data_IF_756193226812
#
_entry.id   IF_756193226812
#
_cell.length_a   1.000
_cell.length_b   1.000
_cell.length_c   1.000
_cell.angle_alpha   90.00
_cell.angle_beta   90.00
_cell.angle_gamma   90.00
#
_symmetry.space_group_name_H-M   'P 1'
#
loop_
_entity.id
_entity.type
_entity.pdbx_description
1 polymer ?
#
# COMPACT_ATOMS: atom_id res chain seq x y z
N UNK A 1 9.75 72.17 -4.59
CA UNK A 1 8.81 71.29 -3.83
C UNK A 1 8.45 70.20 -4.74
N UNK A 2 8.89 69.29 -5.36
CA UNK A 2 9.10 68.46 -6.11
C UNK A 2 9.23 67.18 -6.29
N UNK A 3 8.33 66.62 -6.53
CA UNK A 3 8.07 65.18 -7.07
C UNK A 3 7.98 63.98 -5.81
N UNK A 4 7.71 63.69 -4.41
CA UNK A 4 7.61 62.99 -3.52
C UNK A 4 6.91 62.00 -2.82
N UNK A 5 5.71 62.20 -3.93
CA UNK A 5 4.64 61.23 -3.68
C UNK A 5 4.88 60.10 -5.21
N UNK A 6 5.27 59.94 -6.46
CA UNK A 6 5.79 58.94 -6.85
C UNK A 6 6.94 57.94 -7.13
N UNK A 7 7.81 58.88 -6.06
CA UNK A 7 9.12 58.39 -5.93
C UNK A 7 8.90 57.18 -4.49
N UNK A 8 8.23 57.25 -3.72
CA UNK A 8 7.82 56.82 -2.75
C UNK A 8 6.73 55.73 -3.18
N UNK A 9 5.78 56.00 -4.36
CA UNK A 9 5.29 54.58 -4.69
C UNK A 9 5.88 53.84 -5.33
N UNK A 10 7.09 54.15 -5.92
CA UNK A 10 7.97 53.26 -7.04
C UNK A 10 8.55 52.55 -5.86
N UNK A 11 9.08 53.00 -4.86
CA UNK A 11 10.24 52.59 -3.57
C UNK A 11 9.25 51.44 -3.23
N UNK A 12 8.20 51.78 -2.81
CA UNK A 12 7.10 50.43 -2.39
C UNK A 12 7.12 49.58 -2.98
N UNK A 13 6.43 49.65 -4.60
CA UNK A 13 6.42 48.61 -4.94
C UNK A 13 7.73 47.94 -5.35
N UNK A 14 8.91 48.38 -5.78
CA UNK A 14 10.06 47.96 -5.79
C UNK A 14 10.30 46.93 -4.51
N UNK A 15 10.37 47.32 -3.34
CA UNK A 15 9.94 46.32 -2.51
C UNK A 15 9.71 45.40 -2.07
N UNK A 16 7.84 45.46 -2.29
CA UNK A 16 7.01 44.68 -2.32
C UNK A 16 7.28 43.31 -3.11
N UNK A 17 7.41 43.82 -4.11
CA UNK A 17 8.25 42.83 -4.84
C UNK A 17 9.14 41.85 -4.95
N UNK A 18 10.56 42.30 -4.30
CA UNK A 18 11.19 41.66 -4.37
C UNK A 18 10.90 40.95 -2.53
N UNK A 19 10.04 41.51 -1.66
CA UNK A 19 9.89 40.93 -0.14
C UNK A 19 8.84 39.34 -0.69
N UNK A 20 8.17 39.90 -1.46
CA UNK A 20 7.22 38.37 -2.03
C UNK A 20 8.01 37.79 -3.12
N UNK A 21 9.47 37.97 -3.97
CA UNK A 21 10.06 37.05 -4.77
C UNK A 21 10.43 35.73 -3.65
N UNK A 22 10.94 36.83 -2.19
CA UNK A 22 11.86 36.24 -1.40
C UNK A 22 11.22 35.17 -0.68
N UNK A 23 9.97 35.46 -0.32
CA UNK A 23 9.15 34.75 1.00
C UNK A 23 8.77 33.92 0.11
N UNK A 24 8.20 33.83 -1.55
CA UNK A 24 7.53 32.86 -2.57
C UNK A 24 8.91 32.00 -2.78
N UNK A 25 10.19 32.31 -2.73
CA UNK A 25 11.39 31.67 -3.28
C UNK A 25 11.74 31.56 -4.84
N UNK A 26 10.95 32.66 -5.43
CA UNK A 26 10.60 32.86 -6.72
C UNK A 26 12.01 34.01 -7.42
N UNK A 27 12.47 34.53 -6.35
CA UNK A 27 13.86 35.31 -6.81
C UNK A 27 14.75 34.77 -7.70
N UNK A 28 15.35 33.61 -8.11
CA UNK A 28 15.43 33.06 -9.54
C UNK A 28 15.12 32.70 -10.84
N UNK A 29 13.63 33.44 -10.47
CA UNK A 29 12.49 33.32 -11.78
C UNK A 29 12.97 34.46 -12.99
N UNK A 30 13.50 34.08 -14.11
CA UNK A 30 13.77 34.50 -15.01
C UNK A 30 13.12 36.31 -15.32
N UNK A 31 11.40 35.73 -15.32
CA UNK A 31 10.37 37.33 -15.19
C UNK A 31 10.42 38.06 -14.25
N UNK A 32 11.06 37.37 -13.23
CA UNK A 32 10.49 37.83 -12.17
C UNK A 32 12.05 39.03 -11.78
N UNK A 33 13.43 38.24 -12.16
CA UNK A 33 14.51 38.71 -12.17
C UNK A 33 14.62 40.33 -13.09
N UNK A 34 13.74 39.90 -13.97
CA UNK A 34 14.17 40.99 -15.34
C UNK A 34 12.95 42.23 -14.67
N UNK A 35 11.97 41.86 -14.29
CA UNK A 35 11.10 42.64 -14.02
C UNK A 35 11.59 43.51 -13.36
N UNK A 36 12.31 42.74 -11.09
CA UNK A 36 12.78 43.71 -10.47
C UNK A 36 14.07 44.77 -10.85
N UNK A 37 14.64 44.01 -11.86
CA UNK A 37 15.86 44.87 -12.62
C UNK A 37 15.61 46.31 -13.35
N UNK A 38 13.84 45.86 -14.30
CA UNK A 38 13.77 46.84 -15.16
C UNK A 38 12.47 47.92 -14.21
N UNK A 39 12.17 47.33 -13.26
CA UNK A 39 11.60 48.52 -12.24
C UNK A 39 12.86 49.11 -11.64
N UNK A 40 13.34 48.37 -11.11
CA UNK A 40 15.04 49.00 -10.10
C UNK A 40 15.53 50.83 -11.03
N UNK A 41 15.79 50.15 -11.87
CA UNK A 41 16.14 51.11 -13.19
C UNK A 41 15.14 51.99 -13.94
N UNK A 42 14.08 51.82 -13.50
CA UNK A 42 12.73 52.56 -13.92
C UNK A 42 12.74 52.55 -15.65
N UNK A 43 13.51 51.45 -16.19
CA UNK A 43 13.65 50.83 -17.60
C UNK A 43 12.52 50.16 -18.19
N UNK A 44 11.89 50.23 -19.08
CA UNK A 44 10.92 48.68 -20.01
C UNK A 44 9.43 49.15 -19.45
N UNK A 45 9.11 49.77 -18.35
CA UNK A 45 8.35 50.14 -17.31
C UNK A 45 6.61 50.00 -18.37
N UNK A 46 6.75 50.43 -19.51
CA UNK A 46 5.98 50.58 -20.72
C UNK A 46 5.95 49.00 -21.38
N UNK A 47 6.77 48.20 -21.15
CA UNK A 47 6.13 46.90 -22.32
C UNK A 47 5.78 45.96 -20.96
N UNK A 48 6.25 45.99 -19.68
CA UNK A 48 5.60 45.18 -18.66
C UNK A 48 4.13 45.71 -18.40
N UNK A 49 3.65 47.43 -18.69
CA UNK A 49 1.87 47.67 -19.01
C UNK A 49 1.65 47.19 -19.91
N UNK A 50 2.20 46.47 -21.13
CA UNK A 50 1.90 46.45 -22.12
C UNK A 50 0.72 44.58 -21.42
N UNK A 51 1.55 44.15 -20.28
CA UNK A 51 1.70 42.17 -20.33
C UNK A 51 0.52 42.51 -18.78
N UNK A 52 -0.51 41.77 -18.65
CA UNK A 52 -0.91 41.39 -17.62
C UNK A 52 -0.05 40.65 -16.55
N UNK A 53 0.16 41.07 -15.15
CA UNK A 53 0.76 40.65 -14.26
C UNK A 53 0.45 39.34 -13.59
N UNK A 54 -1.24 39.04 -13.85
CA UNK A 54 -1.50 37.85 -13.50
C UNK A 54 -0.81 36.68 -14.62
N UNK A 55 -0.54 36.95 -16.01
CA UNK A 55 0.09 35.90 -16.90
C UNK A 55 1.03 35.54 -16.65
N UNK A 56 2.24 36.42 -16.18
CA UNK A 56 3.47 36.49 -16.29
C UNK A 56 4.51 36.47 -14.88
N UNK A 57 3.34 36.75 -13.57
CA UNK A 57 4.18 36.32 -12.45
C UNK A 57 4.06 35.13 -12.43
N UNK A 58 5.21 33.97 -12.16
CA UNK A 58 5.22 32.77 -11.68
C UNK A 58 4.10 32.36 -10.46
N UNK A 59 3.82 30.99 -10.55
CA UNK A 59 2.68 30.48 -9.70
C UNK A 59 3.79 30.17 -8.52
N UNK A 60 3.95 30.56 -7.78
CA UNK A 60 4.88 29.54 -6.85
C UNK A 60 4.30 28.28 -6.18
N UNK A 61 5.57 27.18 -5.54
CA UNK A 61 4.93 26.29 -5.08
C UNK A 61 5.42 26.18 -3.95
N UNK A 62 4.27 25.30 -2.69
CA UNK A 62 4.83 25.59 -1.40
C UNK A 62 5.60 24.67 -0.96
N UNK A 63 6.80 25.06 -0.19
CA UNK A 63 7.96 24.41 -0.44
C UNK A 63 8.25 23.95 0.99
N UNK A 64 6.97 23.65 2.11
CA UNK A 64 7.02 23.48 3.28
C UNK A 64 6.47 21.97 3.32
N UNK A 65 5.60 21.38 2.62
CA UNK A 65 4.39 20.49 1.93
C UNK A 65 5.88 19.44 1.51
N UNK A 66 6.92 19.91 0.72
CA UNK A 66 7.12 19.62 -0.44
C UNK A 66 8.32 18.06 0.26
N UNK A 67 8.87 18.71 1.74
CA UNK A 67 9.73 17.59 2.69
C UNK A 67 8.94 16.01 2.84
N UNK A 68 7.67 16.64 3.92
CA UNK A 68 7.05 15.64 4.37
C UNK A 68 6.15 14.69 3.21
N UNK A 69 6.00 15.12 1.80
CA UNK A 69 5.55 14.72 0.91
C UNK A 69 6.44 13.34 0.05
N UNK A 70 7.65 14.06 -0.23
CA UNK A 70 8.77 13.24 -0.13
C UNK A 70 9.22 11.88 0.77
N UNK A 71 8.68 12.11 1.92
CA UNK A 71 9.17 11.13 2.91
C UNK A 71 8.25 10.24 2.98
N UNK A 72 6.78 10.47 2.36
CA UNK A 72 5.61 9.68 2.79
C UNK A 72 6.14 9.03 1.22
N UNK A 73 6.36 9.26 0.19
CA UNK A 73 6.81 8.65 -0.81
C UNK A 73 7.48 7.68 -0.70
N UNK A 74 9.02 8.05 -0.44
CA UNK A 74 9.72 6.89 -0.13
C UNK A 74 8.99 5.87 0.79
N UNK A 75 8.35 6.47 1.97
CA UNK A 75 7.59 5.61 2.76
C UNK A 75 6.90 4.01 2.17
N UNK A 76 6.48 4.94 1.24
CA UNK A 76 4.71 4.15 0.62
C UNK A 76 5.86 3.09 -0.43
N UNK A 77 7.00 3.69 -1.10
CA UNK A 77 8.00 2.75 -2.12
C UNK A 77 8.57 1.58 -1.06
N UNK A 78 8.72 1.77 -0.11
CA UNK A 78 9.78 1.14 0.83
C UNK A 78 8.84 -0.03 1.73
N UNK A 79 7.51 0.47 1.56
CA UNK A 79 6.37 -0.46 2.16
C UNK A 79 6.10 -1.54 0.90
N UNK A 80 6.04 -1.11 -0.41
CA UNK A 80 5.52 -1.59 -1.07
C UNK A 80 6.42 -2.82 -1.44
N UNK A 81 7.74 -2.56 -1.73
CA UNK A 81 8.86 -3.72 -1.75
C UNK A 81 8.73 -4.78 -0.31
N UNK A 82 8.81 -3.94 1.06
CA UNK A 82 8.82 -4.73 2.21
C UNK A 82 7.69 -5.87 2.61
N UNK A 83 6.55 -5.59 1.66
CA UNK A 83 5.58 -6.35 1.89
C UNK A 83 5.87 -7.84 1.28
N UNK A 84 6.81 -8.04 0.52
CA UNK A 84 7.21 -9.05 -0.06
C UNK A 84 8.49 -10.11 0.66
N UNK A 85 9.09 -8.71 1.62
CA UNK A 85 10.45 -9.68 2.05
C UNK A 85 9.93 -10.91 2.93
N UNK A 86 8.75 -11.36 3.62
CA UNK A 86 8.75 -12.26 4.28
C UNK A 86 8.63 -13.29 3.27
N UNK A 87 7.57 -12.96 2.31
CA UNK A 87 7.31 -14.65 1.58
C UNK A 87 8.80 -14.65 0.66
N UNK A 88 9.93 -14.17 0.93
CA UNK A 88 11.09 -13.85 0.10
C UNK A 88 11.75 -15.43 1.26
N UNK A 89 11.85 -15.06 2.30
CA UNK A 89 12.23 -15.29 3.48
C UNK A 89 12.16 -16.72 3.73
N UNK A 90 10.53 -16.90 3.71
CA UNK A 90 9.89 -17.92 4.28
C UNK A 90 10.23 -18.98 2.89
N UNK A 91 10.57 -18.68 1.21
CA UNK A 91 11.12 -19.73 0.62
C UNK A 91 11.87 -19.96 0.62
N UNK A 92 13.01 -19.28 0.78
CA UNK A 92 14.68 -19.71 1.32
C UNK A 92 14.78 -20.66 2.53
N UNK A 93 14.19 -20.04 3.81
CA UNK A 93 14.01 -20.70 4.97
C UNK A 93 13.98 -22.65 4.28
N UNK A 94 12.69 -22.67 3.98
CA UNK A 94 12.19 -23.73 3.35
C UNK A 94 12.86 -24.13 2.28
N UNK A 95 13.60 -23.71 1.36
CA UNK A 95 14.94 -24.23 0.17
C UNK A 95 16.01 -24.80 1.68
N UNK A 96 16.31 -24.44 2.30
CA UNK A 96 17.43 -24.52 3.77
C UNK A 96 16.95 -25.47 4.26
N UNK A 97 15.65 -25.30 4.60
CA UNK A 97 15.54 -26.71 5.87
C UNK A 97 15.25 -28.06 4.55
N UNK A 98 14.96 -28.19 3.41
CA UNK A 98 14.54 -29.19 2.66
C UNK A 98 16.46 -30.12 2.80
N UNK A 99 17.06 -28.84 1.99
CA UNK A 99 18.72 -29.50 1.65
C UNK A 99 19.28 -29.88 3.02
N UNK A 100 19.05 -29.47 4.57
CA UNK A 100 19.17 -29.77 5.57
C UNK A 100 18.82 -31.03 6.16
N UNK A 101 17.32 -30.98 5.47
CA UNK A 101 16.95 -32.49 5.99
C UNK A 101 17.07 -33.79 5.47
N UNK A 102 17.63 -33.45 3.96
CA UNK A 102 17.95 -34.92 2.74
C UNK A 102 19.47 -35.09 3.62
N UNK A 103 20.59 -34.20 3.52
CA UNK A 103 21.85 -34.55 4.52
C UNK A 103 21.30 -35.35 6.03
N UNK A 104 20.11 -34.94 6.79
CA UNK A 104 19.83 -35.82 7.79
C UNK A 104 19.37 -36.69 8.04
N UNK A 105 18.76 -37.06 7.13
CA UNK A 105 18.17 -38.58 6.60
C UNK A 105 18.91 -39.97 5.85
N UNK A 106 20.18 -39.10 5.27
CA UNK A 106 20.92 -39.75 4.76
C UNK A 106 21.81 -40.64 5.75
N UNK A 107 22.29 -39.44 6.82
CA UNK A 107 23.11 -39.69 7.81
C UNK A 107 22.48 -40.95 8.86
N UNK A 108 21.08 -40.22 9.30
CA UNK A 108 20.37 -40.98 10.21
C UNK A 108 19.39 -41.86 9.72
N UNK A 109 19.93 -43.25 9.20
CA UNK A 109 19.44 -44.41 8.63
C UNK A 109 18.25 -44.95 9.72
N UNK A 110 17.99 -44.63 10.91
CA UNK A 110 17.62 -45.33 12.41
C UNK A 110 16.41 -44.42 12.48
N UNK A 111 16.31 -43.17 12.55
CA UNK A 111 15.30 -42.50 13.22
C UNK A 111 14.59 -41.78 11.83
N UNK A 112 13.50 -41.70 12.14
CA UNK A 112 11.97 -41.47 11.35
C UNK A 112 11.56 -40.06 11.89
N UNK A 113 12.28 -39.41 11.91
CA UNK A 113 12.09 -37.61 12.43
C UNK A 113 11.36 -37.26 10.80
N UNK A 114 9.77 -36.38 11.34
CA UNK A 114 9.05 -35.81 10.73
C UNK A 114 9.71 -33.99 10.16
N UNK A 115 9.55 -33.77 8.99
CA UNK A 115 10.30 -32.92 8.34
C UNK A 115 9.57 -31.46 9.23
N UNK A 116 8.56 -32.00 10.16
CA UNK A 116 8.10 -30.34 10.67
C UNK A 116 9.19 -30.14 12.06
N UNK A 117 9.42 -31.60 12.47
CA UNK A 117 10.11 -31.50 14.24
C UNK A 117 11.26 -31.30 13.26
N UNK A 118 11.97 -31.87 12.37
CA UNK A 118 13.32 -31.14 11.80
C UNK A 118 13.39 -29.69 11.81
N UNK A 119 12.60 -29.38 10.90
CA UNK A 119 12.41 -27.72 10.62
C UNK A 119 12.70 -27.00 11.69
N UNK A 120 11.91 -27.41 13.52
CA UNK A 120 11.69 -27.03 14.30
C UNK A 120 13.09 -26.82 15.27
N UNK A 121 13.47 -28.12 14.96
CA UNK A 121 15.13 -28.41 15.82
C UNK A 121 15.98 -28.10 15.59
N UNK A 122 16.25 -28.39 14.16
CA UNK A 122 17.88 -28.38 13.27
C UNK A 122 18.62 -29.34 13.16
N UNK A 123 18.49 -29.71 14.49
CA UNK A 123 19.09 -31.30 14.91
C UNK A 123 20.85 -30.94 14.24
N UNK A 124 21.21 -29.55 14.74
CA UNK A 124 22.87 -29.02 14.13
C UNK A 124 22.99 -28.95 12.79
N UNK A 125 22.41 -29.51 11.95
CA UNK A 125 22.81 -29.76 10.86
C UNK A 125 21.73 -28.38 10.14
N UNK A 126 20.90 -27.81 10.66
CA UNK A 126 20.05 -26.76 10.20
C UNK A 126 20.76 -25.47 11.05
N UNK A 127 20.90 -24.40 10.90
CA UNK A 127 21.04 -22.65 10.68
C UNK A 127 19.87 -22.78 12.32
N UNK A 128 20.56 -21.97 13.56
CA UNK A 128 19.17 -21.82 13.69
C UNK A 128 18.33 -20.68 13.63
N UNK A 129 19.00 -19.63 12.67
CA UNK A 129 18.67 -18.96 11.62
C UNK A 129 17.23 -19.04 10.72
N UNK A 130 17.74 -20.01 10.08
CA UNK A 130 16.38 -20.50 9.08
C UNK A 130 15.29 -21.65 10.33
N UNK A 131 15.84 -22.02 11.45
CA UNK A 131 14.63 -22.75 12.00
C UNK A 131 13.03 -22.19 11.90
N UNK A 132 12.33 -23.27 12.18
CA UNK A 132 10.41 -22.16 11.35
C UNK A 132 10.18 -21.46 11.92
N UNK A 133 10.26 -21.70 13.61
CA UNK A 133 10.07 -20.49 14.88
C UNK A 133 10.73 -19.15 14.47
N UNK A 134 12.22 -19.02 14.13
CA UNK A 134 12.85 -17.82 14.40
C UNK A 134 12.20 -17.42 13.08
N UNK A 135 12.41 -17.81 11.74
CA UNK A 135 11.30 -17.27 10.52
C UNK A 135 10.44 -16.81 10.63
N UNK A 136 9.26 -17.27 10.83
CA UNK A 136 7.95 -16.96 12.00
C UNK A 136 8.42 -15.88 12.74
N UNK A 137 9.16 -15.55 13.54
CA UNK A 137 9.18 -14.64 14.37
C UNK A 137 9.13 -13.01 13.71
N UNK A 138 10.64 -13.59 12.73
CA UNK A 138 10.82 -12.38 11.55
C UNK A 138 9.65 -11.81 11.04
N UNK A 139 9.53 -12.61 9.86
CA UNK A 139 7.86 -12.47 9.22
C UNK A 139 7.11 -11.66 9.93
N UNK A 140 6.83 -11.89 11.42
CA UNK A 140 5.80 -11.10 12.36
C UNK A 140 6.01 -9.81 12.70
N UNK A 141 7.39 -9.58 12.67
CA UNK A 141 8.53 -8.35 12.93
C UNK A 141 8.48 -7.45 12.03
N UNK A 142 8.57 -8.15 10.46
CA UNK A 142 8.38 -7.53 9.33
C UNK A 142 6.73 -7.15 8.65
N UNK A 143 5.84 -8.06 9.10
CA UNK A 143 3.92 -7.17 8.82
C UNK A 143 3.99 -6.63 9.68
N UNK A 144 4.73 -6.20 11.00
CA UNK A 144 4.25 -5.07 11.81
C UNK A 144 4.82 -3.95 11.56
N UNK A 145 6.32 -3.91 11.12
CA UNK A 145 7.04 -2.86 10.36
C UNK A 145 6.14 -2.34 9.28
N UNK A 146 5.67 -3.35 8.38
CA UNK A 146 5.23 -2.84 7.02
C UNK A 146 3.66 -2.03 7.40
N UNK A 147 2.95 -2.40 8.30
CA UNK A 147 1.78 -1.83 8.96
C UNK A 147 2.00 -0.40 9.51
N UNK A 148 2.96 -0.49 10.38
CA UNK A 148 3.23 0.67 11.42
C UNK A 148 3.72 1.68 9.94
N UNK A 149 4.44 1.66 8.72
CA UNK A 149 5.33 2.27 7.92
C UNK A 149 4.36 2.45 6.99
N UNK A 150 3.02 1.74 7.17
CA UNK A 150 1.56 2.56 6.21
C UNK A 150 1.13 3.60 7.01
N UNK A 151 0.70 3.38 8.46
CA UNK A 151 -0.06 4.33 9.25
C UNK A 151 0.86 5.75 9.37
N UNK A 152 2.20 5.48 9.37
CA UNK A 152 3.49 6.65 9.27
C UNK A 152 2.81 7.52 8.07
N UNK A 153 3.04 6.80 7.19
CA UNK A 153 2.91 7.39 5.88
C UNK A 153 1.27 8.03 5.78
N UNK A 154 0.31 7.23 6.38
CA UNK A 154 -1.08 7.62 6.06
C UNK A 154 -1.24 9.12 7.05
N UNK A 155 -0.34 9.09 7.78
CA UNK A 155 0.04 10.39 9.46
C UNK A 155 0.38 11.71 8.15
N UNK A 156 1.31 11.54 7.90
CA UNK A 156 1.80 12.29 7.29
C UNK A 156 1.69 12.70 5.98
N UNK A 157 1.45 11.97 4.65
CA UNK A 157 0.03 12.41 3.86
C UNK A 157 -1.42 13.30 4.75
N UNK A 158 -2.21 13.14 5.37
CA UNK A 158 -2.94 14.07 5.94
C UNK A 158 -2.76 15.04 6.69
N UNK A 159 -1.55 15.07 7.31
CA UNK A 159 -1.12 16.52 7.86
C UNK A 159 -0.22 16.86 6.29
N UNK A 160 0.38 16.71 5.72
CA UNK A 160 1.07 17.59 5.06
C UNK A 160 -0.13 18.09 4.18
N UNK A 161 -1.16 17.40 3.77
CA UNK A 161 -1.84 17.83 2.55
C UNK A 161 -3.14 18.65 3.43
N UNK A 162 -3.08 19.08 4.43
CA UNK A 162 -3.54 19.79 5.57
C UNK A 162 -3.37 21.47 5.49
N UNK A 163 -1.73 21.12 5.96
CA UNK A 163 -1.11 22.25 5.96
C UNK A 163 -0.77 23.03 4.31
N UNK A 164 -0.47 22.47 3.75
CA UNK A 164 -0.43 22.53 2.04
C UNK A 164 -2.09 23.79 1.35
N UNK A 165 -2.71 22.67 1.73
CA UNK A 165 -3.84 23.76 1.44
C UNK A 165 -3.87 24.88 2.01
N UNK A 166 -3.75 25.06 3.43
CA UNK A 166 -3.34 26.83 3.92
C UNK A 166 -2.58 27.36 3.09
N UNK A 167 -1.66 26.55 2.59
CA UNK A 167 -0.29 27.40 2.38
C UNK A 167 -0.64 27.89 0.75
N UNK A 168 -0.92 26.97 -0.13
CA UNK A 168 -1.52 27.46 -1.53
C UNK A 168 -2.44 28.38 -1.14
N UNK A 169 -3.55 28.47 -0.23
CA UNK A 169 -4.23 29.47 -0.53
C UNK A 169 -3.59 30.88 -0.13
N UNK A 170 -2.89 31.18 0.91
CA UNK A 170 -2.09 32.17 0.86
C UNK A 170 -0.98 32.64 -0.15
N UNK A 171 -0.51 32.17 -0.48
CA UNK A 171 0.47 32.21 -2.16
C UNK A 171 -0.11 32.51 -3.03
N UNK A 172 -1.25 31.72 -3.31
CA UNK A 172 -2.15 32.51 -4.18
C UNK A 172 -3.03 34.00 -4.14
N UNK A 173 -3.25 34.29 -2.74
CA UNK A 173 -3.46 35.63 -2.03
C UNK A 173 -1.99 36.54 -2.70
N UNK A 174 -1.21 35.99 -2.20
CA UNK A 174 0.22 36.92 -2.44
C UNK A 174 0.05 37.56 -3.70
N UNK A 175 0.17 36.41 -4.74
CA UNK A 175 0.55 36.71 -6.24
C UNK A 175 -0.65 37.87 -6.41
N UNK A 176 -1.63 36.90 -6.31
CA UNK A 176 -2.99 38.54 -6.93
C UNK A 176 -2.67 39.62 -6.22
N UNK A 177 -2.51 39.81 -4.85
CA UNK A 177 -1.96 40.88 -4.07
C UNK A 177 -0.82 41.55 -5.20
N UNK A 178 0.33 41.27 -5.58
CA UNK A 178 1.14 41.73 -6.24
C UNK A 178 0.68 41.95 -7.28
N UNK A 179 0.16 41.14 -8.24
CA UNK A 179 -0.18 41.61 -9.35
C UNK A 179 -0.92 42.81 -9.53
N UNK A 180 -2.19 42.56 -8.47
CA UNK A 180 -2.78 44.05 -8.77
C UNK A 180 -2.16 45.31 -8.33
N UNK A 181 -1.15 45.39 -7.32
CA UNK A 181 -0.26 46.62 -7.15
C UNK A 181 0.89 46.89 -8.02
N UNK A 182 1.25 45.96 -8.60
CA UNK A 182 2.03 46.27 -9.94
C UNK A 182 1.15 46.67 -11.42
N UNK A 183 0.22 45.68 -11.48
CA UNK A 183 -0.81 46.51 -12.50
C UNK A 183 -0.90 47.87 -12.25
N UNK A 184 -1.97 48.48 -11.04
CA UNK A 184 -1.88 49.50 -10.57
C UNK A 184 -0.93 50.53 -10.79
N UNK A 185 0.32 50.22 -10.30
CA UNK A 185 1.51 51.09 -10.46
C UNK A 185 2.07 51.06 -12.06
N UNK A 186 2.31 50.19 -12.52
CA UNK A 186 2.76 50.16 -13.91
C UNK A 186 1.70 50.63 -15.46
N UNK A 187 0.09 50.66 -14.48
CA UNK A 187 -0.83 51.74 -15.24
C UNK A 187 -0.44 52.82 -14.80
N UNK A 188 0.05 53.16 -14.05
CA UNK A 188 0.00 54.54 -13.89
C UNK A 188 0.61 55.55 -14.45
N UNK A 189 2.20 54.73 -14.27
CA UNK A 189 3.12 54.98 -14.97
C UNK A 189 2.93 55.33 -16.83
N UNK A 190 2.04 54.58 -17.56
CA UNK A 190 1.56 54.51 -18.50
C UNK A 190 1.08 55.83 -18.81
N UNK A 191 0.12 56.57 -18.23
CA UNK A 191 -0.81 57.60 -18.03
C UNK A 191 0.60 58.99 -18.32
N UNK A 192 1.27 59.08 -17.43
CA UNK A 192 2.60 59.78 -17.80
C UNK A 192 3.53 60.11 -19.03
N UNK A 193 2.92 59.03 -20.25
CA UNK A 193 3.91 59.19 -21.61
C UNK A 193 2.49 59.10 -22.47
N UNK A 194 2.04 60.44 -22.08
CA UNK A 194 1.31 61.75 -23.57
C UNK A 194 0.10 60.93 -24.27
N UNK A 195 -0.66 60.87 -24.26
CA UNK A 195 -1.88 61.36 -25.29
C UNK A 195 -3.30 60.78 -24.83
N UNK A 196 -3.27 59.58 -24.44
CA UNK A 196 -4.97 58.93 -24.49
C UNK A 196 -5.89 58.75 -23.16
N UNK A 197 -5.87 59.64 -22.46
CA UNK A 197 -6.74 59.92 -21.40
C UNK A 197 -7.78 59.65 -20.94
N UNK A 198 -8.32 59.53 -22.18
CA UNK A 198 -10.49 59.45 -22.70
C UNK A 198 -10.47 57.65 -22.80
N UNK A 199 -9.30 57.41 -23.80
CA UNK A 199 -9.12 55.59 -23.61
C UNK A 199 -8.61 55.07 -22.46
N UNK A 200 -7.78 55.72 -21.86
CA UNK A 200 -7.77 55.05 -20.08
C UNK A 200 -8.63 54.61 -19.26
N UNK A 201 -9.43 55.88 -18.96
CA UNK A 201 -11.04 56.07 -18.36
C UNK A 201 -12.02 54.63 -18.75
N UNK A 202 -11.83 54.51 -20.29
CA UNK A 202 -12.84 53.95 -20.99
C UNK A 202 -12.21 52.30 -20.57
N UNK A 203 -10.90 52.01 -20.95
CA UNK A 203 -10.44 50.74 -20.65
C UNK A 203 -10.45 49.89 -18.92
N UNK A 204 -10.28 51.23 -18.15
CA UNK A 204 -9.92 50.92 -16.89
C UNK A 204 -11.82 50.76 -16.27
N UNK A 205 -12.63 51.14 -16.62
CA UNK A 205 -13.63 51.24 -16.46
C UNK A 205 -14.08 49.76 -17.80
N UNK A 206 -13.99 49.37 -18.69
CA UNK A 206 -13.95 48.07 -19.26
C UNK A 206 -13.53 47.15 -18.75
N UNK A 207 -12.04 47.10 -18.17
CA UNK A 207 -11.70 46.17 -17.19
C UNK A 207 -12.39 45.82 -15.77
N UNK A 208 -12.75 47.05 -15.13
CA UNK A 208 -13.55 46.66 -14.31
C UNK A 208 -15.02 46.08 -14.42
N UNK A 209 -15.49 46.43 -15.73
CA UNK A 209 -16.76 45.77 -16.12
C UNK A 209 -16.27 44.26 -16.35
N UNK A 210 -15.13 44.20 -17.19
CA UNK A 210 -14.96 42.77 -17.56
C UNK A 210 -14.75 41.50 -16.00
N UNK A 211 -13.88 42.58 -15.44
CA UNK A 211 -13.79 41.65 -14.00
C UNK A 211 -15.39 41.53 -13.14
N UNK A 212 -16.43 42.34 -13.39
CA UNK A 212 -17.73 42.23 -12.40
C UNK A 212 -17.98 41.08 -13.43
N UNK A 213 -18.16 41.19 -14.83
CA UNK A 213 -18.98 40.26 -15.98
C UNK A 213 -18.45 38.66 -15.62
N UNK A 214 -16.92 38.52 -15.54
CA UNK A 214 -16.55 37.52 -15.06
C UNK A 214 -16.48 36.92 -13.54
N UNK A 215 -17.04 37.77 -12.99
CA UNK A 215 -17.48 38.00 -11.24
C UNK A 215 -18.65 37.20 -11.75
N UNK A 216 -19.74 37.95 -12.01
CA UNK A 216 -20.88 37.48 -12.14
C UNK A 216 -21.24 35.80 -12.87
N UNK A 217 -20.16 35.88 -14.11
CA UNK A 217 -20.06 34.05 -14.40
C UNK A 217 -19.52 32.82 -14.17
N UNK A 218 -18.85 33.60 -12.99
CA UNK A 218 -17.92 32.58 -12.00
C UNK A 218 -19.21 32.33 -11.05
N UNK A 219 -19.87 33.70 -10.44
CA UNK A 219 -21.03 33.33 -8.91
C UNK A 219 -22.12 32.32 -10.32
N UNK A 220 -22.61 32.57 -11.07
CA UNK A 220 -23.29 31.68 -12.48
C UNK A 220 -22.98 30.02 -12.09
N UNK A 221 -21.90 29.83 -12.26
CA UNK A 221 -20.91 28.81 -12.61
C UNK A 221 -20.62 28.32 -11.41
N UNK A 222 -20.54 28.68 -10.29
CA UNK A 222 -20.73 28.79 -8.74
C UNK A 222 -22.36 28.20 -8.12
N UNK A 223 -22.89 28.58 -8.77
CA UNK A 223 -24.15 28.56 -8.75
C UNK A 223 -24.72 26.85 -9.23
N UNK A 224 -24.08 26.71 -10.69
CA UNK A 224 -24.46 25.67 -11.50
C UNK A 224 -23.57 24.37 -10.88
N UNK A 225 -22.44 24.70 -10.12
CA UNK A 225 -21.70 23.64 -9.62
C UNK A 225 -22.79 23.38 -8.67
N UNK A 226 -22.68 24.26 -7.51
CA UNK A 226 -23.71 24.15 -6.47
C UNK A 226 -25.39 22.67 -6.33
N UNK A 227 -25.89 23.19 -8.06
CA UNK A 227 -26.58 22.69 -8.27
C UNK A 227 -26.95 21.21 -8.91
N UNK A 228 -25.64 21.00 -9.47
CA UNK A 228 -24.98 20.07 -9.64
C UNK A 228 -24.85 18.92 -8.36
N UNK A 229 -23.98 19.38 -7.36
CA UNK A 229 -23.57 18.69 -6.54
C UNK A 229 -24.93 18.57 -5.89
N UNK A 230 -25.99 18.91 -5.47
CA UNK A 230 -27.54 19.20 -5.20
C UNK A 230 -28.15 17.82 -6.01
N UNK A 231 -28.03 17.90 -7.16
CA UNK A 231 -28.43 16.86 -8.24
C UNK A 231 -27.53 15.79 -7.25
N UNK A 232 -26.52 15.73 -7.28
CA UNK A 232 -25.50 14.53 -7.05
C UNK A 232 -25.87 13.58 -5.83
N UNK A 233 -26.52 14.32 -4.68
CA UNK A 233 -26.86 13.89 -3.56
C UNK A 233 -27.47 12.79 -3.55
N UNK A 234 -28.63 12.64 -4.76
CA UNK A 234 -30.07 10.90 -4.95
C UNK A 234 -28.86 10.19 -5.60
N UNK A 235 -27.75 10.63 -5.97
CA UNK A 235 -27.06 9.40 -6.52
C UNK A 235 -26.17 9.06 -5.92
N UNK A 236 -25.74 9.39 -4.76
CA UNK A 236 -24.77 9.41 -3.55
C UNK A 236 -25.64 8.59 -2.33
N UNK A 237 -26.97 8.61 -2.53
CA UNK A 237 -27.66 7.85 -1.42
C UNK A 237 -27.97 6.71 -2.45
N UNK A 238 -28.46 6.82 -3.33
CA UNK A 238 -28.54 5.32 -4.31
C UNK A 238 -27.44 4.39 -4.03
N UNK A 239 -26.42 5.16 -4.48
CA UNK A 239 -25.29 3.95 -4.36
C UNK A 239 -24.70 3.76 -2.94
N UNK A 240 -25.26 4.27 -1.80
CA UNK A 240 -25.36 3.55 -0.28
C UNK A 240 -26.48 3.00 -0.16
N UNK A 241 -27.53 3.16 -0.72
CA UNK A 241 -28.53 2.03 -0.57
C UNK A 241 -28.09 0.89 -1.62
N UNK A 242 -27.54 0.52 -2.37
CA UNK A 242 -26.67 0.02 -3.37
C UNK A 242 -25.66 -0.81 -2.59
N UNK A 243 -25.04 -0.45 -1.99
CA UNK A 243 -23.87 -0.84 -1.25
C UNK A 243 -24.34 -1.49 -0.22
N UNK A 244 -25.72 -1.13 0.57
CA UNK A 244 -26.14 -1.82 1.56
C UNK A 244 -26.71 -2.92 1.31
N UNK A 245 -27.10 -3.34 0.68
CA UNK A 245 -28.21 -4.07 -0.30
C UNK A 245 -27.21 -5.48 -0.68
N UNK A 246 -25.72 -4.79 -1.30
CA UNK A 246 -24.80 -5.59 -1.30
C UNK A 246 -23.81 -6.25 -0.40
N UNK A 247 -24.26 -5.78 0.72
CA UNK A 247 -23.22 -6.28 1.49
C UNK A 247 -24.09 -6.86 2.35
N UNK A 248 -25.60 -6.97 2.67
CA UNK A 248 -25.89 -7.39 3.02
C UNK A 248 -26.31 -9.23 2.47
N UNK A 249 -26.18 -9.39 1.28
CA UNK A 249 -26.05 -10.12 0.21
C UNK A 249 -24.44 -11.31 0.58
N UNK A 250 -23.44 -10.38 0.80
CA UNK A 250 -22.29 -11.09 1.30
C UNK A 250 -22.47 -11.41 2.24
N UNK A 251 -23.50 -10.63 3.25
CA UNK A 251 -23.12 -11.64 4.88
C UNK A 251 -23.76 -12.66 4.87
N UNK A 252 -25.12 -12.57 4.17
CA UNK A 252 -25.70 -14.58 4.03
C UNK A 252 -25.02 -15.06 2.97
N UNK A 253 -24.55 -15.20 2.26
CA UNK A 253 -23.61 -15.42 1.28
C UNK A 253 -21.74 -16.61 2.37
N UNK A 254 -21.19 -15.35 3.75
CA UNK A 254 -20.75 -16.07 4.20
C UNK A 254 -21.32 -16.92 5.33
N UNK A 255 -22.84 -16.38 5.79
CA UNK A 255 -22.99 -17.10 7.02
C UNK A 255 -23.21 -19.10 6.01
N UNK A 256 -23.77 -18.51 4.95
CA UNK A 256 -24.38 -20.23 4.24
C UNK A 256 -22.89 -20.68 4.72
N UNK A 257 -21.69 -20.01 3.25
CA UNK A 257 -20.07 -20.94 3.14
C UNK A 257 -19.80 -21.31 4.68
N UNK A 258 -20.00 -20.68 5.58
CA UNK A 258 -19.69 -20.73 6.98
C UNK A 258 -20.81 -22.05 7.28
N UNK A 259 -21.55 -22.23 7.51
CA UNK A 259 -22.33 -23.17 7.48
C UNK A 259 -21.75 -24.43 6.93
N UNK A 260 -22.03 -24.48 5.13
CA UNK A 260 -21.02 -25.81 4.83
C UNK A 260 -19.97 -26.23 4.82
N UNK A 261 -19.30 -25.14 5.60
CA UNK A 261 -17.99 -25.62 6.02
C UNK A 261 -17.87 -26.39 7.22
N UNK A 262 -18.98 -25.81 8.35
CA UNK A 262 -19.34 -26.65 9.65
C UNK A 262 -19.54 -28.26 9.08
N UNK A 263 -20.51 -28.01 8.08
CA UNK A 263 -20.82 -29.57 7.67
C UNK A 263 -20.28 -30.31 6.73
N UNK A 264 -19.57 -29.89 6.42
CA UNK A 264 -17.93 -30.16 5.55
C UNK A 264 -17.38 -31.10 6.87
N UNK A 265 -16.35 -30.12 7.77
CA UNK A 265 -16.10 -30.55 8.69
C UNK A 265 -16.37 -31.69 10.37
N UNK A 266 -17.75 -31.88 10.26
CA UNK A 266 -18.43 -32.63 10.99
C UNK A 266 -18.75 -34.35 9.75
N UNK A 267 -18.65 -33.82 8.79
CA UNK A 267 -19.02 -35.35 7.74
C UNK A 267 -17.30 -35.99 7.62
N UNK A 268 -16.69 -35.11 7.43
CA UNK A 268 -15.30 -35.29 7.35
C UNK A 268 -14.47 -36.68 8.74
N UNK A 269 -14.75 -35.34 9.89
CA UNK A 269 -14.41 -36.51 10.86
C UNK A 269 -15.39 -37.83 11.01
N UNK A 270 -16.69 -37.50 10.60
CA UNK A 270 -17.62 -38.76 10.80
C UNK A 270 -17.11 -40.19 9.56
N UNK A 271 -16.58 -39.94 8.58
CA UNK A 271 -16.43 -40.77 7.58
C UNK A 271 -14.93 -40.91 7.73
N UNK A 272 -13.98 -40.26 8.85
CA UNK A 272 -12.67 -40.82 8.87
C UNK A 272 -12.63 -41.87 10.01
N UNK A 273 -13.70 -41.49 11.14
CA UNK A 273 -13.98 -42.00 12.19
C UNK A 273 -14.21 -43.56 11.80
N UNK A 274 -15.29 -43.55 11.01
CA UNK A 274 -15.89 -44.97 10.25
C UNK A 274 -15.04 -45.49 9.48
N UNK A 275 -14.14 -45.10 8.75
CA UNK A 275 -12.98 -45.49 7.77
C UNK A 275 -12.41 -46.73 8.91
N UNK A 276 -11.66 -46.01 10.07
CA UNK A 276 -10.32 -46.12 10.91
C UNK A 276 -11.18 -47.12 11.68
N UNK A 277 -12.50 -46.97 12.33
CA UNK A 277 -12.89 -48.18 12.89
C UNK A 277 -13.52 -49.81 11.87
N UNK A 278 -13.41 -49.50 11.04
CA UNK A 278 -13.49 -50.45 9.99
C UNK A 278 -12.09 -50.84 9.73
N UNK A 279 -11.12 -49.96 9.78
CA UNK A 279 -10.08 -50.72 9.34
C UNK A 279 -9.64 -51.51 10.56
N UNK A 280 -9.77 -50.73 12.08
CA UNK A 280 -9.57 -51.65 13.07
C UNK A 280 -10.12 -52.88 13.02
N UNK A 281 -11.35 -53.29 12.93
CA UNK A 281 -11.87 -54.08 13.05
C UNK A 281 -11.70 -55.45 11.61
N UNK A 282 -11.43 -55.20 10.91
CA UNK A 282 -10.56 -55.71 9.47
C UNK A 282 -9.13 -56.22 10.07
N UNK A 283 -8.05 -55.04 11.03
CA UNK A 283 -6.89 -55.98 11.27
C UNK A 283 -7.08 -56.43 12.58
N UNK A 284 -8.37 -56.41 13.50
CA UNK A 284 -8.48 -57.81 14.23
C UNK A 284 -8.82 -59.34 13.94
N UNK A 285 -9.79 -59.03 12.65
CA UNK A 285 -9.75 -60.38 12.25
C UNK A 285 -8.72 -60.90 11.03
N UNK A 286 -8.10 -59.99 10.83
CA UNK A 286 -6.84 -60.84 10.22
C UNK A 286 -6.13 -61.56 10.88
N UNK A 287 -5.73 -60.69 12.29
CA UNK A 287 -5.18 -61.02 13.61
C UNK A 287 -5.16 -62.59 14.27
N UNK A 288 -6.76 -62.27 14.60
CA UNK A 288 -7.51 -63.54 14.84
C UNK A 288 -7.27 -65.35 13.68
N UNK A 289 -7.52 -64.81 12.34
CA UNK A 289 -6.98 -65.28 11.09
C UNK A 289 -5.47 -65.84 11.29
N UNK A 290 -4.54 -65.12 12.00
CA UNK A 290 -3.37 -65.47 11.35
C UNK A 290 -3.09 -66.48 12.72
N UNK A 291 -3.56 -66.04 13.74
CA UNK A 291 -3.40 -66.93 14.87
C UNK A 291 -3.95 -67.91 14.74
N UNK A 292 -5.29 -68.11 14.15
CA UNK A 292 -5.39 -69.57 13.88
C UNK A 292 -5.11 -70.28 12.89
N UNK A 293 -4.24 -69.83 11.82
CA UNK A 293 -3.40 -70.63 10.82
C UNK A 293 -2.68 -70.68 11.28
N UNK A 294 -1.63 -69.92 12.53
CA UNK A 294 -0.43 -70.40 12.97
C UNK A 294 -0.39 -71.11 14.08
N UNK A 295 -1.55 -71.52 15.18
CA UNK A 295 -2.34 -72.95 15.54
C UNK A 295 -1.92 -73.69 14.41
N UNK A 296 -3.22 -73.65 13.17
CA UNK A 296 -3.27 -75.07 12.63
C UNK A 296 -1.73 -75.36 11.77
N UNK A 297 -0.61 -74.48 11.66
CA UNK A 297 0.20 -74.81 11.10
C UNK A 297 1.11 -75.76 12.26
N UNK A 298 1.12 -75.26 13.41
CA UNK A 298 1.51 -76.25 14.65
C UNK A 298 1.23 -77.50 14.91
N UNK A 299 -0.06 -77.37 15.00
CA UNK A 299 -0.44 -78.56 15.10
C UNK A 299 -0.31 -80.00 14.11
N UNK A 300 -0.19 -79.65 12.52
CA UNK A 300 0.07 -80.63 11.36
C UNK A 300 1.60 -80.57 11.14
N UNK A 301 2.46 -79.03 11.88
CA UNK A 301 3.83 -79.97 11.95
C UNK A 301 4.05 -80.78 13.17
N UNK A 302 3.56 -80.70 13.93
CA UNK A 302 3.64 -81.98 15.62
C UNK A 302 3.28 -83.58 14.82
N UNK A 303 1.76 -83.24 14.25
CA UNK A 303 1.41 -84.15 13.37
C UNK A 303 1.84 -85.37 12.42
N UNK A 304 3.03 -84.39 11.77
CA UNK A 304 4.15 -84.60 10.81
C UNK A 304 5.31 -85.17 11.08
N UNK A 305 5.69 -84.76 12.29
CA UNK A 305 6.82 -85.04 12.84
C UNK A 305 6.57 -86.47 14.13
N UNK A 306 5.27 -86.71 14.37
CA UNK A 306 5.00 -88.14 14.74
C UNK A 306 5.32 -88.92 13.74
N UNK A 307 4.42 -88.49 12.27
CA UNK A 307 4.30 -89.66 11.28
C UNK A 307 6.10 -90.05 11.03
N UNK A 308 6.50 -88.94 10.45
CA UNK A 308 8.01 -89.05 10.62
C UNK A 308 8.67 -90.08 11.54
N UNK A 309 8.94 -89.93 13.12
CA UNK A 309 8.96 -90.60 13.86
C UNK A 309 8.64 -92.18 13.74
N UNK A 310 7.28 -92.22 13.47
CA UNK A 310 6.58 -93.82 13.50
C UNK A 310 7.23 -94.48 12.10
N UNK A 311 7.71 -93.74 10.93
CA UNK A 311 8.10 -94.68 9.68
C UNK A 311 9.72 -94.76 10.16
N UNK A 312 10.30 -93.59 10.79
CA UNK A 312 11.85 -93.91 11.49
C UNK A 312 11.62 -95.43 12.19
N UNK A 313 10.75 -95.68 13.33
CA UNK A 313 10.75 -96.66 14.37
C UNK A 313 10.66 -98.02 13.04
N UNK A 314 9.93 -97.85 11.98
CA UNK A 314 9.64 -99.24 10.86
C UNK A 314 10.56 -99.26 10.28
N UNK A 315 11.33 -98.54 9.86
CA UNK A 315 12.45 -98.73 9.02
C UNK A 315 13.66 -99.22 9.81
N UNK A 316 14.01 -98.76 11.27
CA UNK A 316 15.01 -99.28 11.99
C UNK A 316 14.21 -100.82 12.41
N UNK A 317 13.14 -101.03 12.46
CA UNK A 317 12.54 -102.56 12.71
C UNK A 317 13.01 -103.68 11.98
N UNK A 318 12.84 -103.27 10.52
CA UNK A 318 12.94 -103.65 9.30
C UNK A 318 14.76 -104.29 8.67
N UNK A 319 15.56 -102.86 9.14
CA UNK A 319 16.82 -103.33 9.34
C UNK A 319 17.55 -104.49 10.40
N UNK A 320 16.33 -104.53 11.21
CA UNK A 320 17.00 -105.33 12.90
C UNK A 320 16.89 -107.16 11.87
N UNK A 321 15.79 -107.40 11.23
CA UNK A 321 15.24 -108.25 10.61
C UNK A 321 16.42 -109.05 9.49
N UNK A 322 17.52 -108.48 8.96
CA UNK A 322 18.38 -108.66 8.46
C UNK A 322 19.51 -109.66 9.15
#
# INVERSE_FOLDING_TARGET
MVNTEPELLHQEISQTLVNWAANNGVESDHIVQSLMQDLAGEENLAIWAGMDPFEYLPQPHPTLGSSMFSWAKTAANIRNVLVFVPVAITWEAVSKATVAFAKFVETNNATTVNFLEFWQNGYDVLDKFWTIGNVASLDFVIILGVIALSLISTFFNTRGSAINKGEIAQIEAERLEMALALKMYLYSMREIDKTNVKEGIASSVSALLAATSTLAKTAKQLSGVVRELEDGVPAINEFGNRVGKESEKLVKQVAVLSASLSDINSSITGELRDAVNSATVGLDLANEGLASSTQSIRTNSLAAENEIKSLQSLIKKANRGR
#
